data_IF_793488936674
#
_entry.id   IF_793488936674
#
_cell.length_a   1.000
_cell.length_b   1.000
_cell.length_c   1.000
_cell.angle_alpha   90.00
_cell.angle_beta   90.00
_cell.angle_gamma   90.00
#
_symmetry.space_group_name_H-M   'P 1'
#
loop_
_entity.id
_entity.type
_entity.pdbx_description
1 polymer ?
#
# COMPACT_ATOMS: atom_id res chain seq x y z
N UNK A 1 -50.21 17.82 5.17
CA UNK A 1 -50.20 18.01 6.54
C UNK A 1 -49.53 17.62 7.59
N UNK A 2 -49.48 17.99 8.65
CA UNK A 2 -48.91 18.12 10.05
C UNK A 2 -47.62 17.43 10.49
N UNK A 3 -46.61 17.59 10.62
CA UNK A 3 -45.56 18.05 11.02
C UNK A 3 -45.90 17.83 12.77
N UNK A 4 -45.30 17.39 13.75
CA UNK A 4 -44.75 17.49 14.99
C UNK A 4 -42.94 17.04 15.27
N UNK A 5 -42.08 17.63 15.36
CA UNK A 5 -41.46 18.94 16.56
C UNK A 5 -41.56 18.41 18.16
N UNK A 6 -40.42 18.38 18.50
CA UNK A 6 -40.46 18.57 20.28
C UNK A 6 -38.93 18.82 20.19
N UNK A 7 -38.99 20.29 20.35
CA UNK A 7 -38.21 21.25 20.58
C UNK A 7 -38.05 21.42 21.94
N UNK A 8 -36.50 20.97 22.81
CA UNK A 8 -36.30 21.76 24.40
C UNK A 8 -35.50 22.94 23.98
N UNK A 9 -35.52 23.58 24.90
CA UNK A 9 -34.97 24.94 25.11
C UNK A 9 -34.78 24.76 26.42
N UNK A 10 -33.72 26.19 27.05
CA UNK A 10 -33.78 26.94 28.02
C UNK A 10 -32.84 25.91 29.03
N UNK A 11 -31.57 26.92 29.28
CA UNK A 11 -31.73 28.10 29.87
C UNK A 11 -30.07 28.46 30.02
N UNK A 12 -29.46 29.64 29.79
CA UNK A 12 -28.48 30.62 30.22
C UNK A 12 -28.43 30.80 31.51
N UNK A 13 -26.69 30.64 32.37
CA UNK A 13 -26.56 31.62 33.03
C UNK A 13 -25.16 31.86 33.33
N UNK A 14 -24.98 33.40 33.09
CA UNK A 14 -23.37 33.85 33.27
C UNK A 14 -22.86 34.43 34.74
N UNK A 15 -21.36 34.43 34.42
CA UNK A 15 -20.31 35.32 34.98
C UNK A 15 -20.44 34.76 36.87
N UNK A 16 -18.61 34.81 37.05
CA UNK A 16 -18.35 35.22 37.99
C UNK A 16 -16.71 35.60 37.72
N UNK A 17 -16.21 36.95 37.60
CA UNK A 17 -15.09 37.42 37.49
C UNK A 17 -14.35 37.27 38.71
N UNK A 18 -12.83 36.85 39.15
CA UNK A 18 -12.15 37.13 39.97
C UNK A 18 -10.68 37.21 39.46
N UNK A 19 -10.59 38.42 39.82
CA UNK A 19 -9.37 39.11 39.65
C UNK A 19 -8.32 39.57 41.31
N UNK A 20 -7.32 39.12 41.23
CA UNK A 20 -6.43 39.06 41.93
C UNK A 20 -5.07 40.03 41.82
N UNK A 21 -5.36 41.13 42.07
CA UNK A 21 -4.02 42.29 42.58
C UNK A 21 -3.57 42.05 43.80
N UNK A 22 -1.99 42.42 43.78
CA UNK A 22 -1.09 42.53 45.23
C UNK A 22 0.30 42.87 44.01
N UNK A 23 -0.14 44.52 44.25
CA UNK A 23 0.77 44.83 45.23
C UNK A 23 3.07 44.38 45.67
N UNK A 24 3.44 44.81 45.45
CA UNK A 24 3.47 46.50 44.99
C UNK A 24 5.32 46.48 44.71
N UNK A 25 6.07 47.63 44.50
CA UNK A 25 5.92 48.87 44.90
C UNK A 25 7.91 49.74 44.82
N UNK A 26 8.32 50.52 44.22
CA UNK A 26 7.76 51.90 43.25
C UNK A 26 9.10 52.86 43.36
N UNK A 27 8.57 53.29 42.00
CA UNK A 27 9.10 54.74 41.49
C UNK A 27 10.47 55.10 41.52
N UNK A 28 10.60 55.49 40.34
CA UNK A 28 11.80 56.81 40.09
C UNK A 28 13.38 57.09 40.36
N UNK A 29 14.31 57.55 39.51
CA UNK A 29 14.79 58.21 38.99
C UNK A 29 15.73 59.04 39.89
N UNK A 30 17.01 59.45 39.63
CA UNK A 30 17.81 60.65 39.34
C UNK A 30 19.18 60.05 39.00
N UNK A 31 20.00 60.90 38.55
CA UNK A 31 21.17 60.77 37.95
C UNK A 31 22.56 60.76 39.09
N UNK A 32 23.74 59.78 38.46
CA UNK A 32 24.56 59.99 38.74
C UNK A 32 25.87 58.73 38.39
N UNK A 33 26.83 60.00 37.58
CA UNK A 33 27.84 59.61 36.82
C UNK A 33 29.20 59.02 38.03
N UNK A 34 29.59 58.07 37.46
CA UNK A 34 31.19 57.53 37.72
C UNK A 34 31.56 56.13 37.96
N UNK A 35 32.12 56.14 36.58
CA UNK A 35 33.66 55.06 36.39
C UNK A 35 33.88 53.76 37.51
N UNK A 36 34.18 52.95 36.58
CA UNK A 36 35.63 51.67 36.77
C UNK A 36 34.59 50.39 37.19
N UNK A 37 34.51 49.54 36.76
CA UNK A 37 35.73 48.43 37.08
C UNK A 37 34.83 46.90 35.97
N UNK A 38 35.76 46.76 35.65
CA UNK A 38 36.04 45.33 35.19
C UNK A 38 35.74 43.94 36.06
N UNK A 39 34.68 43.42 35.45
CA UNK A 39 34.93 41.51 35.81
C UNK A 39 33.81 40.92 34.97
N UNK A 40 34.29 40.37 34.05
CA UNK A 40 34.72 39.24 33.13
C UNK A 40 33.81 38.29 33.48
N UNK A 41 32.75 37.84 33.40
CA UNK A 41 32.19 36.53 33.89
C UNK A 41 31.82 35.59 32.79
N UNK A 42 32.68 35.35 31.58
CA UNK A 42 32.06 34.39 30.55
C UNK A 42 30.99 33.21 31.31
N UNK A 43 29.37 33.41 31.42
CA UNK A 43 28.92 32.67 31.06
C UNK A 43 28.90 31.33 30.01
N UNK A 44 29.31 30.09 30.01
CA UNK A 44 28.85 29.48 28.51
C UNK A 44 27.84 29.96 28.38
N UNK A 45 27.68 30.28 26.84
CA UNK A 45 26.97 30.38 25.82
C UNK A 45 26.14 28.68 25.22
N UNK A 46 25.61 28.38 25.78
CA UNK A 46 24.96 27.02 25.52
C UNK A 46 23.91 27.74 24.19
N UNK A 47 24.65 27.57 23.10
CA UNK A 47 24.02 27.66 22.03
C UNK A 47 23.44 26.69 22.12
N UNK A 48 21.40 26.72 22.04
CA UNK A 48 20.60 25.77 21.91
C UNK A 48 20.59 26.19 20.22
N UNK A 49 21.38 25.51 19.59
CA UNK A 49 21.17 25.71 17.65
C UNK A 49 19.41 25.08 17.89
N UNK A 50 18.95 26.08 17.63
CA UNK A 50 17.65 26.02 17.44
C UNK A 50 17.36 24.62 16.37
N UNK A 51 17.06 24.33 17.01
CA UNK A 51 16.35 22.86 16.15
C UNK A 51 15.67 23.26 14.81
N UNK A 52 16.03 23.19 13.84
CA UNK A 52 15.06 23.89 12.65
C UNK A 52 14.25 23.18 12.70
N UNK A 53 12.70 23.25 12.85
CA UNK A 53 11.60 22.64 13.36
C UNK A 53 11.09 22.18 11.85
N UNK A 54 11.54 23.12 10.37
CA UNK A 54 11.22 23.41 9.47
C UNK A 54 12.56 22.69 8.47
N UNK A 55 13.62 21.90 8.70
CA UNK A 55 14.43 21.74 7.72
C UNK A 55 14.52 21.50 6.63
N UNK A 56 13.22 21.52 5.62
CA UNK A 56 12.94 21.45 4.09
C UNK A 56 12.05 22.99 3.60
N UNK A 57 12.48 24.05 4.16
CA UNK A 57 12.12 25.04 4.30
C UNK A 57 12.94 25.80 2.80
N UNK A 58 11.95 26.24 1.79
CA UNK A 58 12.12 26.36 0.59
C UNK A 58 12.54 25.49 -0.39
N UNK A 59 12.46 24.40 0.16
CA UNK A 59 12.56 22.86 -0.83
C UNK A 59 11.41 22.74 -1.06
N UNK A 60 10.98 22.18 -2.67
CA UNK A 60 10.12 21.64 -3.43
C UNK A 60 10.25 20.38 -3.49
N UNK A 61 8.84 19.49 -3.35
CA UNK A 61 8.84 17.74 -3.06
C UNK A 61 7.67 17.75 -4.28
N UNK A 62 8.34 16.56 -5.37
CA UNK A 62 7.16 16.30 -6.09
C UNK A 62 6.85 14.86 -5.77
N UNK A 63 5.41 14.55 -5.11
CA UNK A 63 4.51 13.58 -4.50
C UNK A 63 4.08 13.09 -5.69
N UNK A 64 4.14 11.53 -5.95
CA UNK A 64 2.98 10.87 -6.44
C UNK A 64 2.35 10.10 -5.30
N UNK A 65 1.29 9.21 -6.24
CA UNK A 65 0.66 7.92 -5.07
C UNK A 65 0.30 7.13 -6.01
N UNK A 66 0.35 5.79 -5.89
CA UNK A 66 -0.09 4.78 -6.47
C UNK A 66 -1.90 4.81 -7.37
N UNK A 67 -2.26 4.66 -8.46
CA UNK A 67 -3.26 4.00 -9.34
C UNK A 67 -4.16 3.28 -8.31
N UNK A 68 -4.11 2.90 -7.05
CA UNK A 68 -5.02 1.67 -6.07
C UNK A 68 -5.31 2.52 -5.42
N UNK A 69 -6.48 2.39 -4.73
CA UNK A 69 -7.31 3.40 -3.63
C UNK A 69 -6.40 2.71 -2.48
N UNK A 70 -5.78 2.15 -1.66
CA UNK A 70 -5.33 1.60 -0.37
C UNK A 70 -3.98 2.51 -0.40
N UNK A 71 -3.49 3.30 -1.69
CA UNK A 71 -1.97 3.92 -1.88
C UNK A 71 -2.35 5.39 -1.67
N UNK A 72 -3.73 5.67 -1.24
CA UNK A 72 -3.97 6.96 -1.47
C UNK A 72 -3.97 8.03 0.04
N UNK A 73 -4.29 7.09 1.15
CA UNK A 73 -4.17 7.69 2.15
C UNK A 73 -2.62 7.54 2.37
N UNK A 74 -2.01 6.36 2.37
CA UNK A 74 -0.48 6.34 2.60
C UNK A 74 0.47 7.87 1.65
N UNK A 75 0.16 7.68 0.66
CA UNK A 75 0.49 9.22 0.22
C UNK A 75 0.42 10.37 0.85
N UNK A 76 -1.12 10.43 1.50
CA UNK A 76 -1.56 12.04 1.77
C UNK A 76 -0.57 12.00 3.58
N UNK A 77 -0.40 10.73 4.11
CA UNK A 77 0.25 10.68 5.82
C UNK A 77 1.64 11.10 4.83
N UNK A 78 2.65 10.67 3.92
CA UNK A 78 3.78 10.82 3.70
C UNK A 78 4.03 12.75 3.36
N UNK A 79 3.28 13.17 2.90
CA UNK A 79 2.68 14.38 2.31
C UNK A 79 2.96 15.64 2.91
N UNK A 80 1.97 14.85 4.09
CA UNK A 80 1.65 15.89 5.32
C UNK A 80 2.93 15.47 6.13
N UNK A 81 3.45 14.63 6.35
CA UNK A 81 4.89 15.06 7.11
C UNK A 81 5.89 15.39 6.91
N UNK A 82 5.72 15.31 5.50
CA UNK A 82 7.06 16.15 4.61
C UNK A 82 6.35 17.85 4.96
N UNK A 83 5.46 18.35 4.72
CA UNK A 83 4.88 19.62 5.09
C UNK A 83 5.03 19.91 6.12
N UNK A 84 5.14 19.39 7.16
CA UNK A 84 5.13 19.74 9.02
C UNK A 84 7.32 19.26 8.98
N UNK A 85 7.79 18.66 8.14
CA UNK A 85 9.03 19.36 8.18
C UNK A 85 9.57 20.67 7.24
N UNK A 86 8.65 21.33 6.77
CA UNK A 86 8.58 22.91 5.82
C UNK A 86 8.75 22.73 4.12
N UNK A 87 8.39 21.49 4.29
CA UNK A 87 9.00 21.22 2.25
C UNK A 87 7.35 21.60 1.56
N UNK A 88 8.13 22.39 0.33
CA UNK A 88 6.74 22.71 -0.31
C UNK A 88 6.28 21.65 -1.35
N UNK A 89 5.46 20.61 -0.66
CA UNK A 89 5.20 19.27 -1.27
C UNK A 89 3.55 19.51 -2.55
N UNK A 90 3.94 19.22 -3.53
CA UNK A 90 2.77 19.25 -4.75
C UNK A 90 1.92 18.15 -4.25
N UNK A 91 1.05 17.97 -4.41
CA UNK A 91 -0.65 17.40 -4.21
C UNK A 91 -0.53 16.00 -4.88
N UNK A 92 0.02 15.11 -4.07
CA UNK A 92 0.03 13.95 -4.30
C UNK A 92 -0.94 12.81 -5.99
N UNK A 93 -2.04 13.83 -5.93
CA UNK A 93 -3.32 13.24 -6.76
C UNK A 93 -2.82 14.16 -8.43
N UNK A 94 -1.91 14.61 -8.52
CA UNK A 94 -1.65 15.00 -9.56
C UNK A 94 -0.66 14.46 -10.51
N UNK A 95 0.14 13.05 -9.60
CA UNK A 95 1.04 12.27 -10.30
C UNK A 95 0.45 11.24 -9.83
N UNK A 96 -0.53 10.12 -10.04
CA UNK A 96 -1.51 8.70 -9.98
C UNK A 96 -0.83 7.76 -11.09
N UNK A 97 0.37 7.17 -10.70
CA UNK A 97 1.02 5.79 -11.33
C UNK A 97 0.80 4.76 -10.98
N UNK A 98 0.79 3.60 -11.37
CA UNK A 98 1.19 2.07 -11.16
C UNK A 98 3.10 2.08 -11.31
N UNK A 99 3.26 1.14 -10.16
CA UNK A 99 4.52 1.18 -10.32
C UNK A 99 5.41 1.42 -11.20
N UNK A 100 5.68 0.98 -11.92
CA UNK A 100 6.56 0.42 -13.23
C UNK A 100 6.73 2.79 -13.44
N UNK A 101 5.96 2.97 -13.78
CA UNK A 101 5.96 4.27 -14.42
C UNK A 101 6.35 5.33 -12.97
N UNK A 102 6.07 4.71 -12.10
CA UNK A 102 6.22 5.50 -10.61
C UNK A 102 8.21 5.08 -10.58
N UNK A 103 8.55 4.16 -10.11
CA UNK A 103 10.20 3.78 -10.57
C UNK A 103 10.52 4.69 -11.41
N UNK A 104 10.13 4.69 -12.84
CA UNK A 104 10.74 5.35 -13.77
C UNK A 104 11.07 6.74 -14.03
N UNK A 105 9.71 7.14 -13.08
CA UNK A 105 9.58 8.60 -12.68
C UNK A 105 10.33 9.08 -11.59
N UNK A 106 10.34 8.10 -10.62
CA UNK A 106 11.61 8.53 -9.61
C UNK A 106 13.36 8.74 -10.54
N UNK A 107 13.39 7.64 -10.97
CA UNK A 107 14.50 7.18 -11.54
C UNK A 107 15.28 8.27 -12.56
N UNK A 108 13.90 9.33 -13.12
CA UNK A 108 14.27 10.43 -14.32
C UNK A 108 14.55 11.30 -13.34
N UNK A 109 14.13 11.61 -12.26
CA UNK A 109 14.13 12.69 -11.81
C UNK A 109 12.69 13.75 -11.50
N UNK A 110 11.61 13.22 -12.16
CA UNK A 110 10.22 13.58 -12.24
C UNK A 110 9.55 13.46 -11.11
N UNK A 111 9.75 12.52 -9.82
CA UNK A 111 9.11 12.02 -9.11
C UNK A 111 10.43 12.39 -7.87
N UNK A 112 10.02 12.74 -6.75
CA UNK A 112 10.96 12.54 -5.67
C UNK A 112 10.52 11.96 -4.74
N UNK A 113 9.80 10.83 -4.42
CA UNK A 113 9.42 9.78 -4.00
C UNK A 113 7.33 9.12 -4.22
N UNK A 114 7.47 7.91 -3.35
CA UNK A 114 6.24 7.30 -3.82
C UNK A 114 5.97 6.41 -2.54
N UNK A 115 5.14 6.20 -1.63
CA UNK A 115 4.57 5.87 -0.04
C UNK A 115 4.10 4.28 -0.68
N UNK A 116 4.05 3.41 -1.86
CA UNK A 116 3.79 2.16 -1.77
C UNK A 116 4.76 0.95 -2.14
N UNK A 117 5.64 1.10 -2.32
CA UNK A 117 6.37 0.22 -2.89
C UNK A 117 6.63 -1.38 -2.23
N UNK A 118 6.12 -2.31 -3.07
CA UNK A 118 5.45 -3.83 -2.41
C UNK A 118 6.62 -5.07 -2.20
N UNK A 119 7.76 -4.86 -1.31
CA UNK A 119 8.96 -5.76 -1.53
C UNK A 119 8.61 -7.21 -1.14
N UNK A 120 8.88 -8.00 -1.74
CA UNK A 120 10.18 -8.15 -2.94
C UNK A 120 9.35 -7.88 -4.39
N UNK A 121 7.88 -7.93 -4.29
CA UNK A 121 7.35 -8.10 -5.95
C UNK A 121 7.64 -6.60 -6.84
N UNK A 122 8.20 -5.76 -6.32
CA UNK A 122 8.68 -4.47 -7.34
C UNK A 122 9.68 -4.45 -7.43
N UNK A 123 10.68 -5.54 -6.99
CA UNK A 123 11.88 -5.55 -7.20
C UNK A 123 12.60 -5.44 -8.36
N UNK A 124 11.72 -6.14 -9.31
CA UNK A 124 12.07 -6.34 -10.78
C UNK A 124 11.76 -4.51 -11.69
N UNK A 125 10.90 -3.67 -11.10
CA UNK A 125 11.19 -2.77 -11.20
C UNK A 125 12.71 -1.74 -10.87
N UNK A 126 13.02 -1.83 -9.72
CA UNK A 126 14.56 -1.40 -9.25
C UNK A 126 15.39 -2.14 -10.48
N UNK A 127 15.32 -3.23 -11.17
CA UNK A 127 16.12 -3.90 -11.89
C UNK A 127 15.82 -3.67 -13.45
N UNK A 128 15.03 -2.65 -14.10
CA UNK A 128 14.71 -2.37 -14.93
C UNK A 128 16.25 -0.70 -15.80
N UNK A 129 16.45 -1.75 -16.92
CA UNK A 129 17.62 -0.34 -17.59
C UNK A 129 16.67 0.98 -18.00
N UNK A 130 17.51 1.92 -17.58
CA UNK A 130 17.08 3.22 -18.10
C UNK A 130 18.05 2.88 -19.60
N UNK A 131 17.47 4.33 -20.32
CA UNK A 131 18.34 4.72 -21.63
C UNK A 131 19.56 4.75 -21.89
N UNK A 132 20.31 4.97 -20.57
CA UNK A 132 21.90 5.47 -20.48
C UNK A 132 22.25 3.95 -20.32
N UNK A 133 22.02 2.85 -20.06
CA UNK A 133 22.53 1.27 -19.44
C UNK A 133 22.68 1.63 -17.80
N UNK A 134 22.01 2.23 -17.23
CA UNK A 134 21.79 2.21 -15.55
C UNK A 134 20.86 1.59 -15.31
N UNK A 135 20.47 1.02 -14.03
CA UNK A 135 19.52 0.48 -13.18
C UNK A 135 18.51 1.62 -13.01
N UNK A 136 17.34 1.21 -12.68
CA UNK A 136 16.57 2.22 -11.64
C UNK A 136 17.10 1.94 -10.59
N UNK A 137 17.32 0.94 -10.21
CA UNK A 137 18.04 0.95 -8.52
C UNK A 137 19.05 1.76 -8.16
N UNK A 138 19.98 2.17 -9.45
CA UNK A 138 21.06 3.36 -9.20
C UNK A 138 20.64 4.94 -9.36
N UNK A 139 19.08 4.95 -9.76
CA UNK A 139 18.78 6.06 -9.01
C UNK A 139 17.96 5.95 -8.13
N UNK A 140 17.30 5.04 -7.55
CA UNK A 140 16.43 5.21 -6.43
C UNK A 140 16.64 4.17 -5.14
N UNK A 141 15.66 4.21 -4.20
CA UNK A 141 16.38 3.66 -3.12
C UNK A 141 14.90 3.58 -1.97
N UNK A 142 14.27 2.18 -2.09
CA UNK A 142 13.47 1.85 -1.27
C UNK A 142 13.89 1.53 0.66
N UNK A 143 12.88 2.78 1.12
CA UNK A 143 13.61 3.40 2.60
C UNK A 143 12.07 3.10 3.56
N UNK A 144 12.29 3.28 4.52
CA UNK A 144 11.57 3.24 5.81
C UNK A 144 10.98 1.64 5.93
N UNK A 145 9.85 1.89 6.86
CA UNK A 145 9.38 0.50 7.55
C UNK A 145 8.18 0.73 7.81
N UNK A 146 7.18 1.17 6.97
CA UNK A 146 5.64 1.28 6.75
C UNK A 146 4.77 0.27 7.29
N UNK A 147 5.00 -0.98 6.64
CA UNK A 147 4.57 -2.12 7.01
C UNK A 147 5.12 -3.27 6.78
N UNK A 148 6.37 -4.10 7.53
CA UNK A 148 6.94 -4.88 7.60
C UNK A 148 6.17 -6.14 7.59
N UNK A 149 5.88 -6.85 6.90
CA UNK A 149 5.48 -8.30 6.28
C UNK A 149 3.62 -7.87 6.66
N UNK A 150 3.78 -7.14 5.89
CA UNK A 150 2.38 -6.44 6.30
C UNK A 150 1.57 -6.38 5.27
N UNK A 151 1.64 -7.25 3.65
CA UNK A 151 1.25 -7.13 2.87
C UNK A 151 0.85 -8.50 3.03
N UNK A 152 -0.95 -9.01 2.58
CA UNK A 152 -1.10 -10.37 1.99
C UNK A 152 -1.47 -10.08 0.63
N UNK A 153 -1.18 -10.43 -0.09
CA UNK A 153 -1.70 -11.40 -1.60
C UNK A 153 -2.16 -12.23 -2.02
N UNK A 154 -2.72 -12.35 -2.67
CA UNK A 154 -3.80 -14.30 -3.29
C UNK A 154 -5.15 -14.12 -3.58
N UNK A 155 -5.45 -14.78 -4.15
CA UNK A 155 -6.76 -15.24 -4.64
C UNK A 155 -7.96 -16.15 -3.78
N UNK A 156 -8.72 -14.80 -3.97
CA UNK A 156 -10.39 -15.40 -3.67
C UNK A 156 -11.00 -16.29 -4.40
N UNK A 157 -11.54 -17.21 -3.94
CA UNK A 157 -12.74 -18.24 -4.69
C UNK A 157 -14.30 -18.07 -3.91
N UNK A 158 -14.90 -18.12 -4.58
CA UNK A 158 -16.78 -17.86 -3.98
C UNK A 158 -16.60 -19.37 -3.10
N UNK A 159 -17.37 -18.91 -2.00
CA UNK A 159 -17.14 -20.38 -1.25
C UNK A 159 -17.84 -21.26 -1.40
N UNK A 160 -19.57 -20.73 -1.58
CA UNK A 160 -20.57 -22.02 -2.48
C UNK A 160 -19.95 -23.09 -3.16
N UNK A 161 -19.25 -22.23 -4.37
CA UNK A 161 -18.83 -23.23 -5.75
C UNK A 161 -17.64 -24.06 -4.67
N UNK A 162 -16.44 -23.26 -4.34
CA UNK A 162 -15.72 -24.10 -3.79
C UNK A 162 -15.79 -25.51 -2.85
N UNK A 163 -17.15 -24.96 -1.76
CA UNK A 163 -17.72 -26.71 -1.52
C UNK A 163 -18.40 -26.87 -2.15
N UNK A 164 -18.80 -26.42 -3.49
CA UNK A 164 -19.66 -27.91 -3.99
C UNK A 164 -18.74 -28.90 -4.97
N UNK A 165 -17.80 -28.21 -5.00
CA UNK A 165 -16.95 -28.68 -5.96
C UNK A 165 -15.42 -29.37 -5.79
N UNK A 166 -15.61 -28.99 -3.89
CA UNK A 166 -14.16 -29.44 -3.29
C UNK A 166 -12.66 -28.85 -3.85
N UNK A 167 -12.93 -27.90 -4.01
CA UNK A 167 -11.81 -26.67 -4.72
C UNK A 167 -11.32 -26.48 -3.40
N UNK A 168 -10.22 -26.25 -3.08
CA UNK A 168 -9.43 -25.97 -2.60
C UNK A 168 -8.27 -25.36 -2.66
N UNK A 169 -7.81 -25.60 -4.29
CA UNK A 169 -6.65 -25.37 -4.96
C UNK A 169 -6.54 -24.92 -5.77
N UNK A 170 -5.82 -24.01 -6.49
CA UNK A 170 -5.99 -23.70 -7.96
C UNK A 170 -5.52 -25.23 -8.98
N UNK A 171 -4.75 -26.31 -7.81
CA UNK A 171 -4.26 -27.13 -8.96
C UNK A 171 -5.82 -28.42 -8.87
N UNK A 172 -6.36 -28.43 -7.52
CA UNK A 172 -8.47 -29.09 -7.80
C UNK A 172 -8.54 -28.37 -8.79
N UNK A 173 -8.64 -27.09 -8.56
CA UNK A 173 -9.71 -26.66 -9.56
C UNK A 173 -9.17 -26.61 -11.57
N UNK A 174 -7.95 -26.94 -11.91
CA UNK A 174 -7.63 -26.75 -13.43
C UNK A 174 -7.55 -28.28 -13.14
N UNK A 175 -7.59 -29.00 -12.30
CA UNK A 175 -8.05 -30.79 -12.67
C UNK A 175 -9.73 -31.24 -12.60
N UNK A 176 -9.84 -30.26 -11.95
CA UNK A 176 -11.61 -30.27 -12.20
C UNK A 176 -12.42 -30.25 -13.39
N UNK A 177 -12.69 -30.86 -14.00
CA UNK A 177 -13.53 -30.96 -15.65
C UNK A 177 -15.44 -30.60 -15.32
N UNK A 178 -15.80 -30.99 -13.73
CA UNK A 178 -17.34 -30.03 -13.29
C UNK A 178 -17.05 -28.76 -13.06
N UNK A 179 -16.09 -28.38 -12.11
CA UNK A 179 -16.00 -27.53 -11.65
C UNK A 179 -15.79 -26.48 -12.88
N UNK A 180 -14.45 -26.61 -13.93
CA UNK A 180 -14.30 -25.97 -14.99
C UNK A 180 -15.79 -25.80 -16.26
N UNK A 181 -16.38 -26.54 -16.01
CA UNK A 181 -17.50 -26.27 -16.86
C UNK A 181 -18.58 -25.50 -16.08
N UNK A 182 -19.05 -25.55 -14.77
CA UNK A 182 -19.99 -24.24 -14.18
C UNK A 182 -19.46 -23.14 -14.05
N UNK A 183 -18.14 -23.22 -13.73
CA UNK A 183 -17.39 -21.74 -13.99
C UNK A 183 -17.70 -21.21 -15.19
N UNK A 184 -16.89 -21.84 -16.74
CA UNK A 184 -16.62 -21.38 -17.77
C UNK A 184 -18.79 -21.34 -18.36
N UNK A 185 -19.23 -21.79 -17.46
CA UNK A 185 -20.98 -21.13 -18.00
C UNK A 185 -21.71 -20.02 -17.47
N UNK A 186 -21.17 -19.29 -16.61
CA UNK A 186 -20.74 -17.86 -15.62
C UNK A 186 -20.20 -16.93 -15.73
N UNK A 187 -18.91 -17.28 -15.97
CA UNK A 187 -17.79 -16.37 -15.90
C UNK A 187 -17.76 -14.75 -16.68
N UNK A 188 -16.50 -14.32 -16.93
CA UNK A 188 -16.76 -13.06 -17.71
C UNK A 188 -16.94 -13.18 -19.17
N UNK A 189 -16.21 -14.68 -19.70
CA UNK A 189 -16.18 -14.91 -21.09
C UNK A 189 -16.63 -16.11 -21.09
N UNK A 190 -17.70 -16.68 -21.21
CA UNK A 190 -18.57 -17.77 -21.07
C UNK A 190 -18.57 -18.85 -22.49
N UNK A 191 -18.27 -20.14 -22.29
CA UNK A 191 -18.10 -20.76 -23.18
C UNK A 191 -16.90 -21.06 -23.70
N UNK A 192 -15.58 -20.23 -23.48
CA UNK A 192 -14.54 -20.16 -24.02
C UNK A 192 -13.48 -21.62 -23.04
N UNK A 193 -14.54 -22.30 -22.36
CA UNK A 193 -13.75 -23.75 -21.88
C UNK A 193 -12.43 -23.63 -20.71
N UNK A 194 -12.74 -22.19 -20.70
CA UNK A 194 -11.59 -21.93 -19.60
C UNK A 194 -11.78 -21.10 -18.08
N UNK A 195 -11.41 -21.09 -17.14
CA UNK A 195 -11.20 -20.43 -15.98
C UNK A 195 -10.91 -18.86 -16.02
N UNK A 196 -11.89 -18.26 -15.94
CA UNK A 196 -11.31 -16.77 -16.14
C UNK A 196 -10.92 -16.12 -14.44
N UNK A 197 -10.07 -16.20 -14.19
CA UNK A 197 -9.57 -15.50 -13.00
C UNK A 197 -9.29 -14.08 -12.93
N UNK A 198 -9.80 -13.28 -12.11
CA UNK A 198 -10.13 -11.69 -12.44
C UNK A 198 -8.83 -10.99 -11.64
N UNK A 199 -7.79 -10.88 -12.58
CA UNK A 199 -6.44 -10.74 -12.16
C UNK A 199 -6.20 -8.88 -12.05
N UNK A 200 -5.15 -8.59 -12.50
CA UNK A 200 -4.36 -7.33 -12.02
C UNK A 200 -4.44 -6.42 -13.65
N UNK A 201 -4.15 -4.85 -13.41
CA UNK A 201 -4.11 -4.64 -14.98
C UNK A 201 -2.42 -4.75 -15.25
N UNK A 202 -2.13 -4.72 -16.62
CA UNK A 202 -0.53 -4.68 -17.39
C UNK A 202 0.48 -3.91 -16.32
N UNK A 203 0.42 -2.72 -16.17
CA UNK A 203 1.07 -1.71 -15.57
C UNK A 203 1.54 -1.81 -14.23
N UNK A 204 0.59 -3.27 -13.13
CA UNK A 204 1.29 -4.00 -12.07
C UNK A 204 1.85 -5.26 -11.86
N UNK A 205 3.14 -5.29 -10.86
CA UNK A 205 3.43 -6.40 -10.84
C UNK A 205 2.69 -7.94 -10.60
N UNK A 206 1.45 -7.89 -9.90
CA UNK A 206 0.94 -8.83 -10.08
C UNK A 206 0.16 -9.37 -10.71
N UNK A 207 0.32 -8.52 -12.21
CA UNK A 207 -0.37 -9.26 -13.68
C UNK A 207 0.93 -9.90 -14.18
N UNK A 208 2.41 -9.78 -13.80
CA UNK A 208 3.34 -10.97 -14.37
C UNK A 208 3.95 -12.21 -13.39
N UNK A 209 3.43 -11.66 -11.99
CA UNK A 209 3.28 -12.74 -10.71
C UNK A 209 2.52 -13.93 -11.24
N UNK A 210 0.93 -13.58 -11.79
CA UNK A 210 -0.23 -14.08 -11.45
C UNK A 210 0.35 -15.18 -12.57
N UNK A 211 0.54 -15.14 -13.87
CA UNK A 211 0.91 -15.38 -14.89
C UNK A 211 2.41 -16.34 -15.34
N UNK A 212 3.22 -16.23 -13.83
CA UNK A 212 4.58 -16.93 -14.15
C UNK A 212 3.59 -18.07 -12.76
N UNK A 213 3.02 -17.80 -12.25
CA UNK A 213 2.23 -18.70 -11.03
C UNK A 213 1.51 -20.19 -12.14
N UNK A 214 0.68 -19.00 -13.08
CA UNK A 214 0.14 -19.77 -13.95
C UNK A 214 1.37 -20.84 -15.02
N UNK A 215 1.92 -20.17 -15.53
CA UNK A 215 2.84 -21.29 -15.98
C UNK A 215 3.75 -22.30 -15.40
N UNK A 216 4.36 -21.74 -14.39
CA UNK A 216 5.11 -22.38 -13.22
C UNK A 216 4.51 -23.71 -12.78
N UNK A 217 3.05 -23.64 -12.35
CA UNK A 217 2.16 -24.76 -12.05
C UNK A 217 1.90 -25.59 -12.72
N UNK A 218 1.82 -25.04 -14.39
CA UNK A 218 1.65 -25.93 -15.54
C UNK A 218 0.19 -26.25 -16.02
N UNK A 219 -0.54 -25.01 -15.34
CA UNK A 219 -2.43 -25.42 -15.41
C UNK A 219 -2.66 -24.72 -16.76
N UNK A 220 -3.63 -25.47 -17.30
CA UNK A 220 -3.99 -25.66 -18.62
C UNK A 220 -5.37 -25.00 -18.79
N UNK A 221 -5.96 -24.55 -17.84
CA UNK A 221 -7.59 -24.29 -17.96
C UNK A 221 -7.78 -23.29 -17.35
N UNK A 222 -6.74 -22.70 -16.36
CA UNK A 222 -6.85 -21.64 -15.48
C UNK A 222 -6.13 -20.36 -16.45
N UNK A 223 -6.69 -19.05 -16.99
CA UNK A 223 -6.16 -18.01 -17.36
C UNK A 223 -6.72 -16.55 -16.82
N UNK A 224 -5.76 -15.91 -16.55
CA UNK A 224 -6.03 -14.68 -16.27
C UNK A 224 -6.68 -13.31 -16.88
N UNK A 225 -7.42 -12.76 -16.66
CA UNK A 225 -8.32 -11.41 -16.90
C UNK A 225 -7.66 -9.92 -16.59
N UNK A 226 -7.45 -9.38 -17.36
CA UNK A 226 -6.59 -8.23 -17.28
C UNK A 226 -7.46 -7.08 -17.60
N UNK A 227 -8.27 -6.02 -17.03
CA UNK A 227 -8.81 -4.95 -16.89
C UNK A 227 -8.62 -4.01 -15.68
N UNK A 228 -9.51 -2.77 -15.56
CA UNK A 228 -9.64 -1.70 -15.00
C UNK A 228 -10.15 -2.48 -13.66
N UNK A 229 -9.14 -2.60 -12.63
CA UNK A 229 -9.51 -3.53 -11.59
C UNK A 229 -10.77 -3.24 -10.37
N UNK A 230 -10.88 -2.04 -10.56
CA UNK A 230 -12.03 -1.50 -9.75
C UNK A 230 -13.58 -1.72 -10.34
N UNK A 231 -13.69 -2.32 -11.68
CA UNK A 231 -14.26 -2.46 -12.73
C UNK A 231 -14.88 -4.20 -12.49
N UNK A 232 -13.80 -4.80 -12.57
CA UNK A 232 -13.45 -6.45 -12.70
C UNK A 232 -13.79 -6.62 -11.17
N UNK A 233 -13.79 -5.68 -10.11
CA UNK A 233 -14.01 -6.56 -8.25
C UNK A 233 -15.58 -5.99 -8.58
N UNK A 234 -15.97 -4.63 -8.86
CA UNK A 234 -17.10 -4.32 -8.76
C UNK A 234 -18.21 -5.79 -9.58
N UNK A 235 -18.05 -5.94 -10.73
CA UNK A 235 -18.34 -7.62 -11.17
C UNK A 235 -18.22 -8.81 -10.57
N UNK A 236 -17.11 -8.99 -10.03
CA UNK A 236 -16.87 -10.18 -8.72
C UNK A 236 -17.64 -10.34 -7.99
N UNK A 237 -17.81 -8.76 -7.28
CA UNK A 237 -19.12 -8.54 -6.13
C UNK A 237 -20.34 -8.99 -6.29
N UNK A 238 -20.79 -8.91 -7.20
CA UNK A 238 -22.38 -9.00 -7.82
C UNK A 238 -22.17 -10.57 -8.42
N UNK A 239 -21.32 -11.18 -8.72
CA UNK A 239 -21.49 -12.24 -8.97
C UNK A 239 -21.08 -13.43 -7.84
N UNK A 240 -20.41 -13.06 -6.75
CA UNK A 240 -20.43 -13.81 -5.58
C UNK A 240 -21.23 -13.66 -4.72
N UNK A 241 -22.53 -12.19 -4.95
CA UNK A 241 -23.57 -11.81 -4.15
C UNK A 241 -25.09 -13.08 -4.85
N UNK A 242 -24.98 -12.98 -6.31
CA UNK A 242 -25.84 -14.11 -6.52
C UNK A 242 -25.42 -15.85 -6.58
N UNK A 243 -24.08 -16.10 -5.65
CA UNK A 243 -23.64 -17.27 -5.51
C UNK A 243 -22.96 -17.48 -7.35
N UNK A 244 -22.36 -17.12 -7.86
CA UNK A 244 -22.03 -17.49 -9.28
C UNK A 244 -20.09 -17.78 -8.65
N UNK A 245 -19.95 -18.72 -9.53
CA UNK A 245 -18.37 -18.61 -9.36
C UNK A 245 -17.41 -17.86 -10.08
N UNK A 246 -16.94 -17.08 -9.10
CA UNK A 246 -15.24 -16.26 -9.24
C UNK A 246 -13.98 -16.69 -8.40
N UNK A 247 -13.22 -16.69 -8.92
CA UNK A 247 -11.46 -16.97 -8.49
C UNK A 247 -10.98 -15.33 -9.20
N UNK A 248 -10.89 -14.54 -7.89
CA UNK A 248 -10.43 -12.82 -8.20
C UNK A 248 -9.05 -12.63 -6.95
N UNK A 249 -7.95 -11.87 -7.97
CA UNK A 249 -7.18 -11.39 -7.56
C UNK A 249 -7.43 -10.57 -5.95
N UNK A 250 -6.75 -10.42 -4.90
CA UNK A 250 -6.79 -9.17 -3.96
C UNK A 250 -5.68 -9.54 -2.86
N UNK A 251 -5.69 -7.70 -2.16
CA UNK A 251 -4.60 -8.09 -1.24
C UNK A 251 -4.96 -7.33 0.17
N UNK A 252 -4.17 -7.30 1.14
CA UNK A 252 -4.43 -7.08 2.72
C UNK A 252 -3.38 -6.21 2.88
N UNK A 253 -3.55 -4.38 3.12
CA UNK A 253 -4.73 -4.19 3.90
C UNK A 253 -5.46 -3.61 2.60
N UNK A 254 -6.36 -3.41 2.21
CA UNK A 254 -7.53 -3.34 1.34
C UNK A 254 -8.86 -2.82 1.79
N UNK A 255 -9.94 -2.46 1.20
CA UNK A 255 -11.48 -2.14 1.50
C UNK A 255 -12.00 -3.58 0.66
N UNK A 256 -11.36 -4.07 -0.18
CA UNK A 256 -12.29 -5.00 -1.32
C UNK A 256 -12.48 -6.14 -0.46
N UNK A 257 -11.57 -6.64 0.68
CA UNK A 257 -11.62 -7.65 1.53
C UNK A 257 -12.95 -7.63 1.98
N UNK A 258 -13.61 -6.67 2.56
CA UNK A 258 -15.10 -6.27 3.10
C UNK A 258 -16.08 -6.69 2.37
N UNK A 259 -15.41 -6.68 0.96
CA UNK A 259 -16.78 -7.31 -0.22
C UNK A 259 -17.12 -8.51 -0.16
N UNK A 260 -15.92 -8.78 -0.94
CA UNK A 260 -15.38 -10.80 -0.53
C UNK A 260 -15.15 -10.89 0.06
N UNK A 261 -15.75 -11.19 1.92
CA UNK A 261 -15.08 -11.64 2.81
C UNK A 261 -14.65 -13.18 3.03
N UNK A 262 -13.22 -13.45 3.37
CA UNK A 262 -13.20 -14.68 3.44
C UNK A 262 -13.54 -15.45 4.63
N UNK A 263 -13.86 -16.53 4.64
CA UNK A 263 -15.29 -17.20 5.33
C UNK A 263 -16.17 -17.16 5.49
N UNK A 264 -16.95 -16.24 4.99
CA UNK A 264 -18.13 -15.91 4.73
C UNK A 264 -18.97 -15.85 4.23
N UNK A 265 -18.28 -15.25 2.38
CA UNK A 265 -18.94 -15.41 1.30
C UNK A 265 -18.03 -15.94 0.13
N UNK A 266 -16.24 -15.94 0.92
CA UNK A 266 -15.44 -16.51 -0.44
C UNK A 266 -14.19 -17.07 0.79
N UNK A 267 -13.55 -17.96 0.00
CA UNK A 267 -11.86 -18.89 0.81
C UNK A 267 -10.93 -17.95 0.07
N UNK A 268 -9.78 -17.57 0.85
CA UNK A 268 -8.50 -17.91 0.25
C UNK A 268 -8.22 -19.79 -0.39
N UNK A 269 -8.17 -19.18 -1.67
CA UNK A 269 -8.06 -20.52 -2.84
C UNK A 269 -6.23 -20.43 -2.64
N UNK A 270 -5.51 -21.61 -2.17
CA UNK A 270 -4.52 -22.41 -1.70
C UNK A 270 -3.87 -22.59 -3.51
N UNK A 271 -2.33 -22.60 -3.41
CA UNK A 271 -1.77 -22.95 -4.47
C UNK A 271 -0.33 -24.16 -3.97
N UNK A 272 -0.53 -25.23 -4.42
CA UNK A 272 0.62 -26.41 -4.51
C UNK A 272 2.01 -25.82 -5.03
N UNK A 273 2.05 -25.45 -6.40
CA UNK A 273 3.17 -24.60 -6.51
C UNK A 273 3.21 -22.98 -6.23
N UNK A 274 4.33 -23.05 -5.17
CA UNK A 274 4.72 -21.60 -5.31
C UNK A 274 5.85 -21.34 -6.28
N UNK A 275 5.98 -19.99 -6.64
CA UNK A 275 6.66 -19.78 -7.68
C UNK A 275 7.57 -19.01 -6.92
N UNK A 276 8.84 -19.70 -7.49
CA UNK A 276 10.34 -19.55 -7.26
C UNK A 276 11.21 -18.32 -8.15
N UNK A 277 12.64 -18.15 -8.17
CA UNK A 277 12.80 -17.76 -8.87
C UNK A 277 13.70 -18.36 -10.37
N UNK A 278 12.58 -19.26 -10.89
CA UNK A 278 12.39 -19.97 -12.28
C UNK A 278 12.35 -19.25 -13.56
N UNK A 279 11.57 -18.14 -13.27
CA UNK A 279 11.24 -17.83 -14.36
C UNK A 279 10.37 -17.87 -15.16
N UNK A 280 9.18 -19.04 -15.06
CA UNK A 280 8.54 -19.67 -16.19
C UNK A 280 8.27 -19.17 -17.49
N UNK A 281 7.91 -17.74 -17.95
CA UNK A 281 7.62 -17.19 -18.26
C UNK A 281 8.79 -16.91 -19.67
N UNK A 282 10.10 -16.67 -18.87
CA UNK A 282 11.14 -15.78 -19.48
C UNK A 282 11.45 -14.39 -19.54
N UNK A 283 10.48 -13.99 -18.87
CA UNK A 283 10.46 -12.42 -18.61
C UNK A 283 11.47 -11.73 -18.14
N UNK A 284 12.12 -10.42 -18.45
CA UNK A 284 13.17 -9.77 -17.64
C UNK A 284 12.46 -9.04 -16.42
N UNK A 285 13.78 -9.46 -15.69
CA UNK A 285 13.44 -9.17 -13.99
C UNK A 285 12.59 -9.82 -13.49
N UNK A 286 12.16 -11.58 -14.00
CA UNK A 286 11.23 -12.46 -12.98
C UNK A 286 11.59 -13.22 -12.19
N UNK A 287 12.85 -13.21 -12.13
CA UNK A 287 13.33 -13.89 -11.58
C UNK A 287 13.52 -13.74 -9.65
N UNK A 288 12.95 -11.45 -10.07
CA UNK A 288 12.77 -11.24 -8.47
C UNK A 288 11.37 -11.31 -8.04
N UNK A 289 10.33 -12.73 -8.85
CA UNK A 289 9.08 -12.33 -8.58
C UNK A 289 8.92 -13.39 -7.92
N UNK A 290 10.26 -14.27 -7.51
CA UNK A 290 9.52 -15.49 -6.12
C UNK A 290 8.83 -15.07 -5.03
N UNK A 291 7.97 -16.17 -4.74
CA UNK A 291 6.81 -15.99 -3.82
C UNK A 291 7.14 -16.80 -2.48
N UNK A 292 8.19 -17.75 -2.70
CA UNK A 292 8.61 -18.63 -1.51
C UNK A 292 8.85 -18.00 0.12
N UNK A 293 8.26 -18.23 0.96
CA UNK A 293 7.59 -19.70 1.39
C UNK A 293 6.04 -20.01 0.87
N UNK A 294 5.81 -18.76 0.27
CA UNK A 294 4.23 -18.66 -0.69
C UNK A 294 2.73 -18.95 0.67
N UNK A 295 3.05 -18.93 1.99
CA UNK A 295 2.18 -19.25 2.99
C UNK A 295 1.92 -18.39 4.28
N UNK A 296 0.42 -18.27 4.67
CA UNK A 296 0.16 -17.41 5.88
C UNK A 296 -0.54 -18.19 6.96
N UNK A 297 -0.55 -17.17 7.94
CA UNK A 297 -0.79 -17.98 9.29
C UNK A 297 -2.71 -17.33 8.94
N UNK A 298 -3.50 -18.20 8.31
CA UNK A 298 -4.73 -18.04 8.30
C UNK A 298 -5.84 -19.09 8.41
N UNK A 299 -6.51 -19.03 9.38
CA UNK A 299 -7.77 -20.03 9.71
C UNK A 299 -8.23 -21.07 8.92
N UNK A 300 -8.66 -21.98 8.64
CA UNK A 300 -9.50 -23.18 8.09
C UNK A 300 -10.24 -22.61 7.36
N UNK A 301 -11.09 -22.06 8.37
CA UNK A 301 -12.40 -21.13 8.21
C UNK A 301 -12.15 -20.24 7.07
N UNK A 302 -11.21 -19.71 6.87
CA UNK A 302 -10.89 -18.82 5.59
C UNK A 302 -9.89 -19.31 4.68
N UNK A 303 -9.05 -20.57 4.77
CA UNK A 303 -8.53 -21.15 3.90
C UNK A 303 -8.46 -22.40 4.18
N UNK A 304 -8.97 -23.53 3.65
CA UNK A 304 -9.53 -24.75 3.62
C UNK A 304 -8.16 -25.65 3.68
N UNK A 305 -7.03 -25.16 2.16
CA UNK A 305 -5.92 -25.76 1.67
C UNK A 305 -4.84 -25.51 2.85
N UNK A 306 -4.17 -26.75 3.15
CA UNK A 306 -3.24 -26.94 3.73
C UNK A 306 -1.91 -27.19 3.62
N UNK A 307 -0.84 -26.55 3.82
CA UNK A 307 0.75 -27.22 3.44
C UNK A 307 1.00 -27.86 4.71
N UNK A 308 2.13 -28.58 3.89
CA UNK A 308 2.57 -29.48 5.10
C UNK A 308 2.94 -28.99 6.51
N UNK A 309 3.37 -28.00 6.66
CA UNK A 309 3.10 -26.82 8.00
C UNK A 309 2.32 -26.40 8.54
N UNK A 310 0.94 -26.91 8.08
CA UNK A 310 -0.66 -26.49 8.81
C UNK A 310 -1.01 -24.80 8.34
N UNK A 311 0.19 -24.25 7.98
CA UNK A 311 -0.46 -23.09 7.31
C UNK A 311 -0.78 -22.77 5.61
N UNK A 312 -1.92 -21.62 5.60
CA UNK A 312 -2.37 -21.66 4.43
C UNK A 312 -1.13 -21.62 3.46
N UNK A 313 -1.60 -22.48 2.21
CA UNK A 313 -0.91 -22.04 0.80
C UNK A 313 -1.13 -20.96 0.10
N UNK A 314 -1.10 -19.68 0.77
CA UNK A 314 -1.82 -18.82 -0.23
C UNK A 314 -1.21 -18.38 -1.85
N UNK A 315 0.18 -18.94 -2.04
CA UNK A 315 0.68 -18.81 -2.99
C UNK A 315 1.76 -17.68 -3.09
N UNK A 316 1.70 -16.63 -1.93
CA UNK A 316 2.61 -15.09 -2.38
C UNK A 316 2.95 -15.06 -0.49
N UNK A 317 4.48 -14.57 -1.38
CA UNK A 317 5.17 -14.19 0.51
C UNK A 317 4.38 -13.24 0.66
N UNK A 318 4.80 -12.81 2.06
CA UNK A 318 3.93 -11.05 2.69
C UNK A 318 4.85 -10.46 2.19
N UNK A 319 4.31 -9.39 1.83
CA UNK A 319 5.24 -8.33 1.41
C UNK A 319 5.45 -7.18 2.19
N UNK A 320 6.39 -6.49 2.56
CA UNK A 320 6.83 -5.12 2.77
C UNK A 320 5.75 -4.16 2.26
N UNK A 321 5.75 -3.19 2.56
CA UNK A 321 5.06 -1.68 2.01
C UNK A 321 6.05 -0.70 2.66
N UNK A 322 6.88 0.03 1.88
CA UNK A 322 7.75 0.63 1.96
C UNK A 322 7.35 2.11 1.19
N UNK A 323 8.45 2.91 1.54
CA UNK A 323 8.58 4.24 0.50
C UNK A 323 9.54 3.87 -0.42
N UNK A 324 9.24 4.50 -1.60
CA UNK A 324 10.75 4.63 -2.53
C UNK A 324 10.95 6.19 -2.89
N UNK A 325 12.50 6.88 -3.18
CA UNK A 325 12.74 7.85 -3.18
C UNK A 325 13.72 7.90 -4.27
N UNK A 326 13.88 9.22 -4.66
CA UNK A 326 14.97 9.29 -5.85
C UNK A 326 16.33 9.60 -5.03
N UNK A 327 17.55 9.00 -4.71
CA UNK A 327 18.68 8.88 -4.39
C UNK A 327 19.56 10.81 -4.37
N UNK A 328 19.03 11.53 -5.49
CA UNK A 328 19.64 12.79 -5.36
C UNK A 328 19.03 13.52 -4.38
N UNK A 329 17.37 13.34 -4.81
CA UNK A 329 16.50 13.98 -3.30
C UNK A 329 17.05 13.27 -2.36
N UNK A 330 17.21 12.04 -1.78
CA UNK A 330 17.68 11.64 -0.29
C UNK A 330 18.69 11.96 0.52
N UNK A 331 19.52 12.46 -0.49
CA UNK A 331 21.50 12.80 -0.23
C UNK A 331 21.11 14.39 -0.43
N UNK A 332 20.03 15.09 -0.95
CA UNK A 332 20.39 16.79 -0.61
C UNK A 332 19.32 16.72 0.82
N UNK A 333 18.51 16.08 0.64
CA UNK A 333 17.27 16.07 2.16
C UNK A 333 17.17 14.92 3.31
N UNK A 334 18.52 14.81 4.15
CA UNK A 334 18.30 13.90 4.71
C UNK A 334 17.20 13.83 6.12
N UNK A 335 16.91 15.17 6.20
CA UNK A 335 15.66 15.09 7.07
C UNK A 335 14.08 14.30 6.58
N UNK A 336 14.01 14.67 5.53
CA UNK A 336 13.09 13.71 4.46
C UNK A 336 13.31 12.08 4.37
N UNK A 337 14.86 11.40 4.49
CA UNK A 337 14.95 10.32 4.89
C UNK A 337 14.59 9.61 5.99
N UNK A 338 14.61 10.56 7.01
CA UNK A 338 14.80 10.01 8.49
C UNK A 338 13.15 8.89 8.23
#
# INVERSE_FOLDING_TARGET
>A
MNKKSLTRLLAVATAALLILAACGSDDDSSSGSSSEAEASASAPATTEAAMNMTPGEGVSVTAGRANWSTGYVQAEIYTALLRELGYTVSESADMELGPQNAFMAMASGDMDFWANSWMPGHQSWLNGEMTDGSLVGDHVSVIGEEMIAGGLQGMLITKGFAEEYQVWTLEDLDGNADAIAAYDATDANPGNGMVDIFGCPEDWTCDNIINSQLAGGGYKNLQQVKAGYDAMWAQAVDMVNEGLPVVAYTWTPSAYITQIRPGDNAYWIGMEYILDDSNPNNQEGGEAWDQRPGTAAIGEDMCPARSADGLCPIGWAAADIKAAANNDFLDANPAAKQ
#
